data_IF_466299062049
#
_entry.id   IF_466299062049
#
_cell.length_a   1.000
_cell.length_b   1.000
_cell.length_c   1.000
_cell.angle_alpha   90.00
_cell.angle_beta   90.00
_cell.angle_gamma   90.00
#
_symmetry.space_group_name_H-M   'P 1'
#
loop_
_entity.id
_entity.type
_entity.pdbx_description
1 polymer ?
#
# COMPACT_ATOMS: atom_id res chain seq x y z
N UNK A 1 20.50 41.62 2.96
CA UNK A 1 20.67 40.74 3.19
C UNK A 1 18.79 39.90 3.42
N UNK A 2 19.16 39.52 2.22
CA UNK A 2 17.74 38.66 1.75
C UNK A 2 17.68 37.56 2.72
N UNK A 3 16.69 37.24 3.26
CA UNK A 3 16.33 35.49 3.91
C UNK A 3 15.23 35.25 3.47
N UNK A 4 15.15 33.88 3.25
CA UNK A 4 14.00 32.60 3.46
C UNK A 4 13.82 31.82 4.77
N UNK A 5 12.65 31.78 4.99
CA UNK A 5 12.38 30.40 6.08
C UNK A 5 12.28 28.96 5.41
N UNK A 6 12.63 27.81 6.14
CA UNK A 6 12.20 26.25 5.64
C UNK A 6 11.19 26.34 5.47
N UNK A 7 10.14 26.41 5.33
CA UNK A 7 8.83 26.55 4.85
C UNK A 7 8.68 27.34 3.63
N UNK A 8 9.19 28.15 3.31
CA UNK A 8 9.26 29.36 2.50
C UNK A 8 10.09 28.19 0.97
N UNK A 9 11.03 28.22 1.54
CA UNK A 9 11.94 27.09 0.47
C UNK A 9 11.26 25.70 0.55
N UNK A 10 10.55 24.95 1.60
CA UNK A 10 10.25 23.90 0.69
C UNK A 10 9.36 24.03 -0.08
N UNK A 11 8.78 25.00 0.10
CA UNK A 11 7.10 24.99 -0.61
C UNK A 11 7.44 25.40 -1.95
N UNK A 12 8.69 26.06 -2.16
CA UNK A 12 9.42 26.46 -3.77
C UNK A 12 9.90 25.44 -4.37
N UNK A 13 10.03 24.47 -3.31
CA UNK A 13 11.38 23.46 -4.33
C UNK A 13 12.38 23.54 -4.35
N UNK A 14 13.15 22.43 -4.10
CA UNK A 14 14.60 22.95 -4.41
C UNK A 14 15.35 23.10 -5.57
N UNK A 15 14.48 21.84 -6.30
CA UNK A 15 14.94 22.02 -7.71
C UNK A 15 15.20 22.78 -8.62
N UNK A 16 16.40 22.75 -9.21
CA UNK A 16 16.75 23.95 -10.30
C UNK A 16 17.01 25.54 -9.83
N UNK A 17 17.10 25.53 -8.34
CA UNK A 17 18.10 26.84 -7.26
C UNK A 17 19.29 26.63 -7.01
N UNK A 18 19.77 27.69 -7.64
CA UNK A 18 20.77 27.88 -7.49
C UNK A 18 21.59 27.73 -5.39
N UNK A 19 21.49 26.49 -4.91
CA UNK A 19 21.32 26.45 -3.29
C UNK A 19 22.81 26.07 -2.93
N UNK A 20 22.93 26.93 -2.05
CA UNK A 20 24.48 26.41 -1.77
C UNK A 20 24.87 26.36 -0.42
N UNK A 21 25.39 25.10 -0.09
CA UNK A 21 25.89 24.82 1.24
C UNK A 21 27.09 25.27 1.49
N UNK A 22 27.43 26.08 2.72
CA UNK A 22 28.69 26.58 3.00
C UNK A 22 29.50 26.32 4.10
N UNK A 23 28.96 24.91 4.30
CA UNK A 23 29.81 24.25 5.13
C UNK A 23 30.93 23.51 4.82
N UNK A 24 31.54 23.00 5.88
CA UNK A 24 32.74 21.80 5.23
C UNK A 24 32.21 20.86 4.52
N UNK A 25 33.28 20.48 3.71
CA UNK A 25 33.08 19.43 2.60
C UNK A 25 32.41 18.02 3.60
N UNK A 26 33.20 17.42 4.67
CA UNK A 26 32.90 16.71 5.72
C UNK A 26 31.15 16.23 6.46
N UNK A 27 30.94 17.74 6.34
CA UNK A 27 29.64 18.07 6.91
C UNK A 27 28.18 17.97 5.46
N UNK A 28 28.66 18.60 4.64
CA UNK A 28 27.99 18.00 3.46
C UNK A 28 27.92 16.72 3.05
N UNK A 29 28.79 16.31 3.36
CA UNK A 29 28.80 14.30 2.76
C UNK A 29 27.98 13.60 3.86
N UNK A 30 27.70 14.26 5.09
CA UNK A 30 26.84 13.43 5.80
C UNK A 30 25.43 14.04 5.76
N UNK A 31 25.42 15.05 4.85
CA UNK A 31 23.98 14.91 4.68
C UNK A 31 24.07 16.73 4.34
N UNK A 32 23.04 17.06 3.27
CA UNK A 32 22.67 18.42 3.00
C UNK A 32 21.77 17.80 2.24
N UNK A 33 20.95 19.59 1.80
CA UNK A 33 19.24 19.96 1.23
C UNK A 33 19.50 19.07 -0.33
N UNK A 34 18.40 18.27 -0.62
CA UNK A 34 18.14 18.24 -1.94
C UNK A 34 18.78 19.15 -2.69
N UNK A 35 19.68 18.77 -4.02
CA UNK A 35 20.12 19.78 -5.20
C UNK A 35 20.90 20.84 -4.25
N UNK A 36 21.59 20.69 -3.19
CA UNK A 36 22.33 21.67 -2.55
C UNK A 36 23.88 21.64 -3.39
N UNK A 37 24.24 22.68 -3.68
CA UNK A 37 25.79 22.35 -3.97
C UNK A 37 26.73 22.94 -2.87
N UNK A 38 27.90 22.04 -2.44
CA UNK A 38 28.83 22.76 -1.29
C UNK A 38 29.40 23.51 -1.97
N UNK A 39 29.86 24.41 -1.37
CA UNK A 39 30.98 25.87 -1.91
C UNK A 39 31.19 26.59 -0.23
N UNK A 40 32.24 25.97 0.31
CA UNK A 40 32.37 25.87 2.01
C UNK A 40 32.57 27.55 2.33
N UNK A 41 32.52 28.01 3.25
CA UNK A 41 32.50 29.52 3.65
C UNK A 41 34.17 29.82 3.03
N UNK A 42 35.01 29.35 3.17
CA UNK A 42 36.78 29.62 3.04
C UNK A 42 37.07 29.75 1.64
N UNK A 43 36.38 29.15 0.63
CA UNK A 43 36.10 29.36 -0.91
C UNK A 43 35.56 30.22 -1.14
N UNK A 44 34.98 30.60 -1.08
CA UNK A 44 33.61 31.76 -1.06
C UNK A 44 34.83 33.08 -0.34
N UNK A 45 35.43 32.99 0.99
CA UNK A 45 36.48 34.47 0.95
C UNK A 45 37.92 34.17 0.19
N UNK A 46 38.39 33.37 -0.04
CA UNK A 46 39.28 33.27 -1.47
C UNK A 46 38.98 33.60 -2.55
N UNK A 47 37.29 33.48 -3.11
CA UNK A 47 37.07 34.72 -4.54
C UNK A 47 36.97 33.37 -5.65
N UNK A 48 36.92 32.04 -4.61
CA UNK A 48 36.35 30.47 -5.70
C UNK A 48 35.34 30.57 -5.82
N UNK A 49 34.31 31.47 -6.65
CA UNK A 49 32.65 31.87 -6.65
C UNK A 49 32.52 31.51 -8.33
N UNK A 50 33.42 31.11 -9.06
CA UNK A 50 32.96 30.34 -10.45
C UNK A 50 32.16 29.65 -10.89
N UNK A 51 31.75 28.43 -10.30
CA UNK A 51 30.63 27.77 -10.14
C UNK A 51 29.20 28.50 -9.55
N UNK A 52 29.24 29.75 -9.29
CA UNK A 52 27.95 30.48 -9.17
C UNK A 52 27.83 32.05 -10.19
N UNK A 53 26.32 31.62 -10.70
CA UNK A 53 25.48 32.51 -11.60
C UNK A 53 24.96 34.08 -11.61
N UNK A 54 25.19 34.83 -11.90
CA UNK A 54 24.72 36.09 -11.39
C UNK A 54 23.39 36.50 -12.28
N UNK A 55 22.81 35.44 -13.41
CA UNK A 55 21.67 35.76 -13.78
C UNK A 55 19.94 35.17 -12.47
N UNK A 56 20.32 34.50 -11.88
CA UNK A 56 19.91 33.93 -10.66
C UNK A 56 19.95 34.21 -9.11
N UNK A 57 19.09 33.85 -7.98
CA UNK A 57 19.43 34.00 -7.13
C UNK A 57 20.28 33.05 -6.29
N UNK A 58 21.03 33.36 -5.59
CA UNK A 58 21.63 32.23 -4.56
C UNK A 58 21.68 32.34 -3.18
N UNK A 59 20.91 31.02 -2.84
CA UNK A 59 20.54 30.56 -1.71
C UNK A 59 21.40 29.98 -0.73
N UNK A 60 21.35 30.76 0.64
CA UNK A 60 22.70 29.82 0.67
C UNK A 60 22.27 29.44 1.99
N UNK A 61 23.05 28.58 3.08
CA UNK A 61 22.87 28.06 4.15
C UNK A 61 24.02 27.31 5.19
N UNK A 62 23.90 27.57 5.87
CA UNK A 62 25.34 26.31 7.06
C UNK A 62 24.58 25.63 7.76
N UNK A 63 25.06 25.58 9.09
CA UNK A 63 24.27 24.65 10.12
C UNK A 63 23.18 25.72 10.97
N UNK A 64 23.77 26.51 11.57
CA UNK A 64 22.44 27.28 11.95
C UNK A 64 22.23 28.90 11.15
N UNK A 65 22.98 29.23 10.10
CA UNK A 65 22.40 30.23 9.61
C UNK A 65 23.44 31.88 9.54
N UNK A 66 24.60 31.49 10.33
CA UNK A 66 25.24 32.68 11.03
C UNK A 66 26.44 32.57 9.71
N UNK A 67 27.30 31.34 9.55
CA UNK A 67 28.46 31.34 8.67
C UNK A 67 27.79 31.67 7.20
N UNK A 68 26.51 31.31 6.93
CA UNK A 68 26.24 31.62 5.61
C UNK A 68 25.20 33.22 5.57
N UNK A 69 25.17 34.00 6.53
CA UNK A 69 25.05 35.13 6.34
C UNK A 69 26.39 35.85 5.96
N UNK A 70 27.08 35.86 6.49
CA UNK A 70 29.07 36.22 6.43
C UNK A 70 29.22 35.59 4.74
N UNK A 71 28.82 34.35 4.39
CA UNK A 71 29.02 34.45 2.92
C UNK A 71 28.24 35.44 2.02
N UNK A 72 27.05 35.40 2.29
CA UNK A 72 25.77 36.32 1.53
C UNK A 72 26.25 37.66 1.33
N UNK A 73 27.05 38.42 2.82
CA UNK A 73 27.46 39.62 2.91
C UNK A 73 28.32 39.92 1.69
N UNK A 74 29.87 38.43 1.52
CA UNK A 74 30.58 39.01 0.56
C UNK A 74 30.35 38.79 -0.96
N UNK A 75 29.08 37.81 -0.96
CA UNK A 75 28.96 37.88 -2.60
C UNK A 75 28.07 38.37 -2.83
N UNK A 76 26.93 39.62 -2.21
CA UNK A 76 26.11 41.10 -2.05
C UNK A 76 27.37 41.83 -2.69
N UNK A 77 28.29 41.92 -2.23
CA UNK A 77 29.40 42.90 -2.63
C UNK A 77 29.97 42.79 -3.53
N UNK A 78 30.24 41.88 -4.22
CA UNK A 78 30.48 41.13 -5.54
C UNK A 78 29.07 41.48 -6.74
N UNK A 79 27.99 41.37 -6.09
CA UNK A 79 27.33 41.93 -6.85
C UNK A 79 26.43 40.48 -7.65
N UNK A 80 26.43 39.54 -6.43
CA UNK A 80 25.25 38.43 -6.50
C UNK A 80 23.74 39.09 -5.69
N UNK A 81 22.68 38.11 -6.34
CA UNK A 81 21.44 38.46 -5.49
C UNK A 81 21.01 37.28 -4.76
N UNK A 82 21.77 37.39 -3.21
CA UNK A 82 22.11 36.31 -2.25
C UNK A 82 20.48 36.21 -1.04
N UNK A 83 20.33 34.93 -0.90
CA UNK A 83 18.45 34.29 0.14
C UNK A 83 19.47 33.70 0.79
N UNK A 84 19.78 34.36 2.30
CA UNK A 84 20.25 33.28 3.72
C UNK A 84 19.25 32.93 4.25
N UNK A 85 19.22 30.88 4.23
CA UNK A 85 18.24 30.19 4.68
C UNK A 85 18.13 30.43 6.54
N UNK A 86 16.81 31.13 7.13
CA UNK A 86 16.54 31.41 8.53
C UNK A 86 17.15 30.03 8.99
N UNK A 87 18.18 29.85 10.58
CA UNK A 87 18.12 29.01 11.01
C UNK A 87 18.81 27.52 10.22
N UNK A 88 19.07 28.16 8.87
CA UNK A 88 20.20 27.09 7.99
C UNK A 88 20.07 25.48 8.01
N UNK A 89 20.92 24.89 7.86
CA UNK A 89 20.79 23.17 7.72
C UNK A 89 19.38 22.61 9.10
N UNK A 90 20.32 22.90 10.46
CA UNK A 90 19.36 22.74 11.85
C UNK A 90 17.93 22.77 11.49
N UNK A 91 17.71 23.63 11.23
CA UNK A 91 16.07 24.23 11.14
C UNK A 91 15.33 23.58 9.70
N UNK A 92 16.01 23.32 8.63
CA UNK A 92 15.98 22.55 7.48
C UNK A 92 15.10 20.73 8.29
N UNK A 93 16.52 20.20 9.05
CA UNK A 93 16.20 18.66 9.22
C UNK A 93 15.11 19.24 10.74
N UNK A 94 15.08 20.31 11.48
CA UNK A 94 14.02 19.82 12.16
C UNK A 94 12.39 20.22 11.68
N UNK A 95 12.20 21.03 10.31
CA UNK A 95 11.07 20.85 9.59
C UNK A 95 10.60 19.68 9.43
N UNK A 96 11.43 18.91 8.32
CA UNK A 96 11.79 17.44 7.67
C UNK A 96 11.06 17.01 8.72
N UNK A 97 11.96 16.66 9.73
CA UNK A 97 11.20 15.77 11.45
C UNK A 97 9.53 15.96 11.64
N UNK A 98 9.35 17.32 11.84
CA UNK A 98 8.28 17.83 12.38
C UNK A 98 6.92 17.47 11.05
N UNK A 99 7.37 17.65 9.42
CA UNK A 99 6.46 17.07 8.77
C UNK A 99 6.15 15.74 9.00
N UNK A 100 6.99 15.03 8.84
CA UNK A 100 6.96 13.38 9.18
C UNK A 100 6.11 12.89 10.05
N UNK A 101 6.44 13.41 11.02
CA UNK A 101 5.49 13.43 12.28
C UNK A 101 4.11 13.32 11.96
N UNK A 102 4.13 14.76 11.76
CA UNK A 102 2.53 15.25 11.35
C UNK A 102 1.86 14.00 10.48
N UNK A 103 2.55 13.83 9.68
CA UNK A 103 1.96 13.07 8.23
C UNK A 103 1.23 11.61 8.90
N UNK A 104 2.61 10.95 9.78
CA UNK A 104 2.44 9.60 10.86
C UNK A 104 0.99 9.66 11.42
N UNK A 105 1.12 10.91 12.08
CA UNK A 105 -0.13 11.11 13.31
C UNK A 105 -1.37 11.10 12.71
N UNK A 106 -1.32 12.04 11.28
CA UNK A 106 -2.41 12.00 10.57
C UNK A 106 -3.00 10.60 9.98
N UNK A 107 -2.19 9.98 9.36
CA UNK A 107 -2.29 8.47 8.72
C UNK A 107 -2.91 7.79 10.25
N UNK A 108 -2.18 7.58 11.57
CA UNK A 108 -2.50 6.66 12.29
C UNK A 108 -3.82 6.80 12.85
N UNK A 109 -4.53 8.41 13.49
CA UNK A 109 -5.73 8.88 13.23
C UNK A 109 -6.42 8.36 12.08
N UNK A 110 -6.11 7.94 10.92
CA UNK A 110 -7.26 7.68 10.05
C UNK A 110 -7.29 5.84 9.73
N UNK A 111 -6.49 5.68 10.29
CA UNK A 111 -6.22 3.90 10.36
C UNK A 111 -7.12 3.36 11.58
N UNK A 112 -7.13 4.35 12.99
CA UNK A 112 -8.22 4.62 14.02
C UNK A 112 -9.56 4.84 13.42
N UNK A 113 -10.07 5.37 12.75
CA UNK A 113 -11.12 5.81 12.57
C UNK A 113 -11.66 4.56 11.86
N UNK A 114 -10.69 4.28 10.39
CA UNK A 114 -11.68 2.84 9.83
C UNK A 114 -11.48 1.47 10.45
N UNK A 115 -10.81 1.47 11.47
CA UNK A 115 -10.99 0.53 12.45
C UNK A 115 -12.24 0.55 13.44
N UNK A 116 -11.96 1.77 14.21
CA UNK A 116 -13.77 2.03 14.98
C UNK A 116 -15.07 1.91 13.63
N UNK A 117 -15.08 1.97 12.95
CA UNK A 117 -15.93 1.85 11.70
C UNK A 117 -16.62 0.48 11.69
N UNK A 118 -15.74 -0.37 11.65
CA UNK A 118 -15.93 -2.10 11.41
C UNK A 118 -16.87 -2.33 12.63
N UNK A 119 -16.31 -2.05 14.44
CA UNK A 119 -16.63 -2.92 15.50
C UNK A 119 -17.97 -1.83 15.71
N UNK A 120 -18.34 -0.35 15.20
CA UNK A 120 -19.30 0.63 15.70
C UNK A 120 -20.51 0.18 14.63
N UNK A 121 -20.10 1.13 13.43
CA UNK A 121 -20.80 0.99 12.37
C UNK A 121 -21.21 -0.18 11.49
N UNK A 122 -19.99 -0.74 11.02
CA UNK A 122 -20.56 -2.08 10.67
C UNK A 122 -20.46 -3.13 11.52
N UNK A 123 -20.50 -2.99 12.31
CA UNK A 123 -20.49 -4.38 13.59
C UNK A 123 -21.30 -5.60 13.26
N UNK A 124 -22.99 -4.72 13.07
CA UNK A 124 -23.77 -5.87 12.70
C UNK A 124 -23.87 -6.69 11.05
N UNK A 125 -23.06 -5.85 10.18
CA UNK A 125 -23.51 -6.62 8.44
C UNK A 125 -22.16 -7.10 8.39
N UNK A 126 -21.14 -6.39 8.74
CA UNK A 126 -19.24 -7.10 8.87
C UNK A 126 -18.78 -7.72 9.93
N UNK A 127 -18.33 -7.48 11.00
CA UNK A 127 -18.25 -7.77 12.25
C UNK A 127 -18.75 -9.04 12.90
N UNK A 128 -19.74 -8.93 12.94
CA UNK A 128 -20.57 -9.70 13.33
C UNK A 128 -20.96 -11.35 12.65
N UNK A 129 -20.71 -10.99 11.30
CA UNK A 129 -20.74 -12.23 10.34
C UNK A 129 -19.42 -12.94 9.77
N UNK A 130 -18.43 -11.78 9.55
CA UNK A 130 -17.28 -12.43 10.34
C UNK A 130 -16.70 -13.34 11.52
N UNK A 131 -17.24 -13.09 12.42
CA UNK A 131 -17.08 -13.75 14.11
C UNK A 131 -18.23 -14.82 14.14
N UNK A 132 -18.97 -14.81 13.07
CA UNK A 132 -20.07 -16.06 13.10
C UNK A 132 -19.50 -17.18 12.18
N UNK A 133 -18.88 -16.52 11.02
CA UNK A 133 -18.62 -17.58 10.14
C UNK A 133 -17.79 -18.13 10.73
N UNK A 134 -16.59 -17.58 11.61
CA UNK A 134 -15.42 -18.10 12.06
C UNK A 134 -15.84 -19.37 13.70
N UNK A 135 -17.00 -18.77 14.02
CA UNK A 135 -17.24 -19.74 15.05
C UNK A 135 -17.90 -20.75 14.51
N UNK A 136 -19.15 -20.84 13.34
CA UNK A 136 -20.69 -21.90 12.98
C UNK A 136 -19.35 -22.99 12.13
N UNK A 137 -18.46 -22.82 11.52
CA UNK A 137 -17.29 -23.52 10.66
C UNK A 137 -16.33 -24.02 11.58
N UNK A 138 -15.75 -23.37 12.96
CA UNK A 138 -14.53 -23.83 13.27
C UNK A 138 -13.42 -23.25 12.63
N UNK A 139 -12.94 -22.11 12.04
CA UNK A 139 -12.19 -21.68 10.92
C UNK A 139 -11.21 -21.22 11.83
N UNK A 140 -10.91 -21.07 13.08
CA UNK A 140 -9.62 -20.94 13.91
C UNK A 140 -9.34 -21.67 14.90
N UNK A 141 -8.11 -22.20 15.60
CA UNK A 141 -8.27 -22.99 16.75
C UNK A 141 -6.98 -22.43 17.00
N UNK A 142 -6.43 -22.53 18.32
CA UNK A 142 -5.48 -22.20 19.44
C UNK A 142 -4.08 -22.63 18.80
N UNK A 143 -3.37 -21.87 18.22
CA UNK A 143 -1.83 -22.54 17.94
C UNK A 143 -1.85 -21.98 16.34
N UNK A 144 -3.05 -22.12 15.53
CA UNK A 144 -2.89 -21.63 14.46
C UNK A 144 -2.06 -20.59 14.20
N UNK A 145 -1.57 -21.01 12.68
CA UNK A 145 -0.91 -19.73 11.62
C UNK A 145 -1.51 -19.74 10.56
N UNK A 146 -2.05 -18.24 10.25
CA UNK A 146 -2.80 -18.36 9.40
C UNK A 146 -2.25 -17.38 8.04
N UNK A 147 -2.13 -17.49 7.01
CA UNK A 147 -1.73 -16.76 5.93
C UNK A 147 -3.05 -16.03 5.00
N UNK A 148 -3.52 -14.78 5.68
CA UNK A 148 -4.30 -13.67 5.03
C UNK A 148 -3.81 -13.34 3.80
N UNK A 149 -4.60 -13.84 2.48
CA UNK A 149 -4.29 -13.53 1.17
C UNK A 149 -4.52 -12.38 0.47
N UNK A 150 -3.55 -11.33 0.44
CA UNK A 150 -3.85 -10.38 -0.19
C UNK A 150 -3.80 -9.99 -1.48
N UNK A 151 -4.95 -9.66 -2.51
CA UNK A 151 -4.91 -9.40 -3.96
C UNK A 151 -4.97 -7.49 -3.87
N UNK A 152 -5.14 -7.14 -2.65
CA UNK A 152 -5.13 -5.60 -3.07
C UNK A 152 -6.44 -4.81 -3.60
N UNK A 153 -7.48 -5.81 -3.53
CA UNK A 153 -8.79 -5.68 -3.83
C UNK A 153 -9.54 -5.17 -2.74
N UNK A 154 -10.93 -4.87 -2.65
CA UNK A 154 -11.94 -4.64 -1.29
C UNK A 154 -12.07 -5.75 -0.53
N UNK A 155 -12.48 -6.48 -0.87
CA UNK A 155 -12.71 -7.99 0.25
C UNK A 155 -11.32 -8.53 0.81
N UNK A 156 -10.30 -8.26 0.27
CA UNK A 156 -9.07 -9.21 0.99
C UNK A 156 -8.38 -8.03 1.83
N UNK A 157 -8.39 -6.56 1.46
CA UNK A 157 -7.91 -5.79 2.77
C UNK A 157 -9.05 -5.40 3.75
N UNK A 158 -10.36 -5.65 3.44
CA UNK A 158 -11.25 -5.69 4.65
C UNK A 158 -11.00 -7.17 5.66
N UNK A 159 -10.98 -7.80 4.92
CA UNK A 159 -10.46 -9.32 5.63
C UNK A 159 -9.44 -9.22 6.48
N UNK A 160 -7.99 -8.41 5.91
CA UNK A 160 -6.91 -8.36 6.76
C UNK A 160 -7.02 -7.16 8.07
N UNK A 161 -8.05 -6.40 7.80
CA UNK A 161 -8.60 -5.57 9.19
C UNK A 161 -9.61 -6.35 9.95
N UNK A 162 -10.33 -7.37 9.67
CA UNK A 162 -10.58 -7.76 10.66
C UNK A 162 -10.10 -9.01 11.39
N UNK A 163 -8.99 -9.60 10.63
CA UNK A 163 -7.99 -10.41 11.36
C UNK A 163 -7.51 -9.88 12.26
N UNK A 164 -6.45 -8.66 12.09
CA UNK A 164 -6.43 -7.71 12.48
C UNK A 164 -6.77 -6.93 14.21
N UNK A 165 -8.16 -6.67 13.67
CA UNK A 165 -9.17 -6.60 15.05
C UNK A 165 -9.18 -7.90 16.07
N UNK A 166 -9.79 -8.90 15.16
CA UNK A 166 -9.45 -10.23 16.17
C UNK A 166 -8.57 -10.38 16.70
N UNK A 167 -7.28 -10.09 16.13
CA UNK A 167 -6.24 -11.16 16.39
C UNK A 167 -5.88 -9.49 18.25
N UNK A 168 -6.03 -8.35 17.69
CA UNK A 168 -6.00 -7.90 18.89
C UNK A 168 -6.92 -7.61 20.38
N UNK A 169 -8.05 -8.01 19.69
CA UNK A 169 -8.57 -8.02 21.21
C UNK A 169 -9.74 -9.52 20.90
N UNK A 170 -9.32 -10.40 20.41
CA UNK A 170 -10.05 -11.89 20.56
C UNK A 170 -9.38 -12.64 21.90
N UNK A 171 -9.65 -13.53 22.28
CA UNK A 171 -9.72 -14.77 22.98
C UNK A 171 -8.24 -15.70 22.77
N UNK A 172 -8.22 -15.83 21.15
CA UNK A 172 -7.63 -16.80 20.38
C UNK A 172 -6.43 -16.64 20.24
N UNK A 173 -5.38 -17.62 20.77
CA UNK A 173 -4.02 -17.61 20.29
C UNK A 173 -3.62 -18.11 18.76
N UNK A 174 -4.04 -17.26 18.20
CA UNK A 174 -3.07 -17.72 16.52
C UNK A 174 -2.29 -16.58 16.04
N UNK A 175 -1.60 -16.88 15.09
CA UNK A 175 -0.74 -16.33 14.74
C UNK A 175 -1.12 -15.56 13.10
N UNK A 176 -0.79 -14.55 12.84
CA UNK A 176 -1.11 -14.14 11.38
C UNK A 176 0.46 -13.89 10.31
N UNK A 177 0.16 -14.07 8.97
CA UNK A 177 0.62 -13.32 7.94
C UNK A 177 0.38 -12.77 7.15
N UNK A 178 0.32 -11.50 6.56
CA UNK A 178 -0.07 -11.34 5.81
C UNK A 178 0.19 -10.82 4.19
N UNK A 179 -0.36 -12.08 3.18
CA UNK A 179 0.44 -12.68 2.18
C UNK A 179 0.08 -11.82 1.26
N UNK A 180 0.97 -11.45 0.31
CA UNK A 180 0.65 -10.34 -1.25
C UNK A 180 1.64 -11.50 -2.15
N UNK A 181 1.27 -11.60 -3.25
CA UNK A 181 1.68 -11.95 -4.29
C UNK A 181 1.80 -11.01 -5.21
N UNK A 182 2.81 -10.48 -6.12
CA UNK A 182 3.01 -9.98 -6.89
C UNK A 182 3.31 -11.03 -8.41
N UNK A 183 1.85 -11.03 -8.99
CA UNK A 183 1.80 -12.30 -9.94
C UNK A 183 2.66 -11.20 -11.66
N UNK A 184 3.11 -10.67 -11.31
CA UNK A 184 4.09 -9.48 -12.24
C UNK A 184 2.67 -7.77 -12.89
N UNK A 185 2.39 -7.33 -11.63
CA UNK A 185 1.68 -6.37 -11.71
C UNK A 185 2.18 -4.99 -12.73
N UNK A 186 1.63 -4.49 -13.02
CA UNK A 186 1.96 -2.70 -13.56
C UNK A 186 1.88 -1.82 -12.60
N UNK A 187 3.01 -0.97 -12.10
CA UNK A 187 3.65 -0.31 -11.23
C UNK A 187 2.60 0.81 -10.65
N UNK A 188 1.80 0.91 -11.61
CA UNK A 188 0.62 1.72 -10.77
C UNK A 188 -0.21 1.06 -10.18
N UNK A 189 -0.75 -0.27 -10.22
CA UNK A 189 -1.06 -1.35 -9.24
C UNK A 189 -0.79 -1.84 -7.89
N UNK A 190 0.59 -1.64 -8.30
CA UNK A 190 1.53 -2.76 -7.20
C UNK A 190 1.53 -1.62 -6.13
N UNK A 191 1.60 0.26 -6.65
CA UNK A 191 1.73 0.98 -5.84
C UNK A 191 0.17 1.30 -5.35
N UNK A 192 -0.21 1.32 -5.49
CA UNK A 192 -2.20 1.36 -5.00
C UNK A 192 -2.03 0.32 -3.98
N UNK A 193 -1.27 -1.01 -4.09
CA UNK A 193 -1.44 -1.95 -3.13
C UNK A 193 -0.87 -1.79 -2.13
N UNK A 194 0.47 -1.17 -2.21
CA UNK A 194 1.46 -1.08 -1.20
C UNK A 194 1.22 0.41 -0.18
N UNK A 195 0.34 1.58 -0.91
CA UNK A 195 -0.27 2.71 0.07
C UNK A 195 -1.38 2.13 0.24
N UNK A 196 -2.33 1.41 0.22
CA UNK A 196 -3.51 0.95 0.66
C UNK A 196 -3.43 0.02 2.12
N UNK A 197 -2.25 -0.97 1.92
CA UNK A 197 -1.46 -1.68 2.90
C UNK A 197 -0.88 -0.61 4.10
N UNK A 198 -0.06 0.51 3.49
CA UNK A 198 0.53 1.47 4.58
C UNK A 198 -0.50 2.17 5.39
N UNK A 199 -1.91 2.91 4.53
CA UNK A 199 -2.71 3.59 5.23
C UNK A 199 -3.78 2.84 6.43
N UNK A 200 -3.51 0.99 5.74
CA UNK A 200 -4.47 0.22 6.91
C UNK A 200 -3.90 -0.23 7.79
N UNK A 201 -2.31 0.05 7.95
CA UNK A 201 -1.52 -0.26 8.69
C UNK A 201 -1.54 -1.98 8.70
N UNK A 202 -1.50 -2.50 7.46
CA UNK A 202 -1.05 -4.17 7.12
C UNK A 202 -0.12 -4.62 6.80
N UNK A 203 0.72 -5.13 7.98
CA UNK A 203 2.30 -5.49 7.25
C UNK A 203 2.44 -6.63 6.20
N UNK A 204 2.21 -6.47 4.79
CA UNK A 204 2.73 -7.12 3.83
C UNK A 204 4.17 -8.00 3.86
N UNK A 205 3.54 -9.22 3.94
CA UNK A 205 4.64 -10.21 3.13
C UNK A 205 4.60 -10.48 2.06
N UNK A 206 5.39 -9.65 1.11
CA UNK A 206 5.06 -9.79 -0.28
C UNK A 206 6.54 -10.99 -1.15
N UNK A 207 5.70 -11.56 -1.91
CA UNK A 207 6.85 -12.24 -2.86
C UNK A 207 6.30 -11.81 -4.59
N UNK A 208 7.03 -12.56 -5.54
CA UNK A 208 6.89 -12.06 -7.21
C UNK A 208 7.37 -13.47 -7.89
N UNK A 209 6.23 -13.64 -8.75
CA UNK A 209 5.88 -14.69 -9.81
C UNK A 209 5.89 -13.99 -11.05
N UNK A 210 6.36 -14.91 -12.41
CA UNK A 210 6.17 -14.64 -13.60
C UNK A 210 4.90 -15.09 -13.88
N UNK A 211 3.51 -15.37 -12.85
CA UNK A 211 2.97 -16.18 -13.55
C UNK A 211 2.07 -15.28 -14.80
N UNK A 212 1.94 -13.90 -14.53
CA UNK A 212 1.57 -12.72 -16.27
C UNK A 212 1.79 -13.26 -17.26
N UNK A 213 3.31 -13.44 -17.31
CA UNK A 213 4.46 -13.76 -18.57
C UNK A 213 4.32 -14.94 -18.55
N UNK A 214 4.08 -16.25 -18.09
CA UNK A 214 4.05 -17.44 -18.63
C UNK A 214 2.42 -17.15 -18.76
N UNK A 215 1.01 -16.83 -18.59
CA UNK A 215 -0.13 -17.51 -19.18
C UNK A 215 -0.23 -16.58 -20.26
N UNK A 216 0.44 -15.59 -20.60
CA UNK A 216 0.36 -14.61 -21.71
C UNK A 216 0.31 -15.51 -23.13
N UNK A 217 0.89 -16.66 -23.02
CA UNK A 217 1.23 -17.50 -24.53
C UNK A 217 0.28 -18.38 -24.85
N UNK A 218 -0.78 -18.16 -23.52
CA UNK A 218 -1.77 -19.59 -23.30
C UNK A 218 -3.17 -19.34 -24.09
N UNK A 219 -3.40 -19.82 -25.09
CA UNK A 219 -4.74 -19.60 -26.26
C UNK A 219 -5.71 -20.00 -25.34
N UNK A 220 -6.06 -21.24 -24.72
CA UNK A 220 -7.27 -21.75 -23.73
C UNK A 220 -7.37 -21.33 -22.34
N UNK A 221 -7.86 -20.66 -21.94
CA UNK A 221 -8.28 -20.48 -21.01
C UNK A 221 -7.68 -19.37 -19.73
N UNK A 222 -6.77 -18.97 -20.00
CA UNK A 222 -5.62 -18.24 -19.62
C UNK A 222 -6.04 -18.04 -18.49
N UNK A 223 -7.38 -17.37 -18.01
CA UNK A 223 -7.32 -17.26 -16.47
C UNK A 223 -7.97 -17.96 -15.44
N UNK A 224 -8.25 -19.58 -16.11
CA UNK A 224 -8.10 -20.53 -15.24
C UNK A 224 -6.65 -21.01 -15.18
N UNK A 225 -6.23 -21.12 -15.01
CA UNK A 225 -4.58 -21.54 -15.47
C UNK A 225 -4.14 -20.41 -14.55
N UNK A 226 -4.28 -19.30 -14.39
CA UNK A 226 -4.11 -18.15 -13.87
C UNK A 226 -3.85 -17.98 -12.49
N UNK A 227 -5.69 -18.51 -12.02
CA UNK A 227 -6.18 -18.47 -10.89
C UNK A 227 -5.45 -20.10 -10.25
N UNK A 228 -5.01 -21.04 -11.03
CA UNK A 228 -4.74 -22.53 -10.16
C UNK A 228 -2.66 -21.91 -10.37
N UNK A 229 -2.59 -21.38 -11.04
CA UNK A 229 -1.19 -21.32 -10.62
C UNK A 229 -1.09 -20.13 -9.25
N UNK A 230 -1.88 -19.03 -9.43
CA UNK A 230 -1.65 -18.27 -8.22
C UNK A 230 -2.00 -18.68 -7.17
N UNK A 231 -3.16 -20.34 -6.71
CA UNK A 231 -3.15 -20.95 -6.00
C UNK A 231 -2.46 -21.65 -5.13
N UNK A 232 -1.41 -22.58 -5.91
CA UNK A 232 -0.71 -23.47 -6.13
C UNK A 232 0.35 -22.24 -5.01
N UNK A 233 1.14 -21.28 -6.13
CA UNK A 233 2.61 -20.32 -4.91
C UNK A 233 1.80 -19.83 -3.90
N UNK A 234 0.62 -19.63 -3.72
CA UNK A 234 0.25 -19.32 -2.52
C UNK A 234 0.29 -20.10 -1.25
N UNK A 235 -0.16 -21.34 -1.57
CA UNK A 235 0.00 -22.70 -0.80
C UNK A 235 1.37 -22.80 -0.45
N UNK A 236 1.82 -22.72 -1.41
CA UNK A 236 3.57 -22.60 -1.47
C UNK A 236 4.23 -22.16 0.12
N UNK A 237 4.27 -20.81 -0.60
CA UNK A 237 4.19 -19.81 0.52
C UNK A 237 4.04 -19.60 1.82
N UNK A 238 2.76 -20.13 1.74
CA UNK A 238 2.02 -20.57 3.03
C UNK A 238 2.76 -21.11 4.16
N UNK A 239 3.12 -22.55 3.09
CA UNK A 239 3.84 -23.20 3.97
C UNK A 239 5.11 -23.07 4.39
N UNK A 240 5.78 -22.37 3.52
CA UNK A 240 7.29 -22.08 3.97
C UNK A 240 7.28 -21.16 5.23
N UNK A 241 6.76 -20.04 4.98
CA UNK A 241 5.81 -19.33 6.04
C UNK A 241 5.84 -19.96 7.42
N UNK A 242 5.52 -21.59 7.65
CA UNK A 242 4.85 -22.30 8.52
C UNK A 242 3.38 -21.97 9.00
N UNK A 243 3.04 -21.86 7.70
CA UNK A 243 1.31 -21.69 7.65
C UNK A 243 0.88 -23.00 8.01
N UNK A 244 -0.66 -23.37 8.63
CA UNK A 244 -1.27 -24.18 8.13
C UNK A 244 -2.66 -24.07 7.74
N UNK A 245 -2.99 -22.62 7.56
CA UNK A 245 -4.02 -21.98 6.95
C UNK A 245 -3.86 -20.88 6.25
N UNK A 246 -5.16 -21.18 5.01
CA UNK A 246 -4.90 -19.77 4.53
C UNK A 246 -6.54 -19.57 4.02
N UNK A 247 -6.71 -17.95 4.45
CA UNK A 247 -8.02 -17.14 4.46
C UNK A 247 -8.04 -16.36 3.39
N UNK A 248 -8.85 -16.38 2.41
CA UNK A 248 -9.41 -16.05 0.93
C UNK A 248 -10.17 -15.03 1.47
N UNK A 249 -10.78 -14.03 0.53
CA UNK A 249 -11.49 -13.15 1.08
C UNK A 249 -13.11 -12.89 0.09
N UNK A 250 -13.55 -14.34 -0.37
CA UNK A 250 -14.28 -15.05 -1.01
C UNK A 250 -15.64 -14.62 0.14
N UNK A 251 -16.78 -14.05 -0.59
CA UNK A 251 -17.88 -13.32 0.54
C UNK A 251 -19.17 -14.06 0.39
N UNK A 252 -20.04 -14.22 0.80
CA UNK A 252 -21.01 -14.27 0.58
C UNK A 252 -21.67 -14.66 -0.80
N UNK A 253 -22.20 -13.27 -1.67
CA UNK A 253 -22.14 -13.46 -3.01
C UNK A 253 -21.53 -14.53 -4.04
N UNK A 254 -19.82 -14.40 -3.93
CA UNK A 254 -19.27 -15.21 -4.50
C UNK A 254 -19.80 -16.54 -4.79
N UNK A 255 -20.09 -17.07 -3.55
CA UNK A 255 -20.70 -18.59 -3.40
C UNK A 255 -21.72 -18.38 -3.92
N UNK A 256 -23.17 -17.32 -3.97
CA UNK A 256 -24.41 -17.88 -4.52
C UNK A 256 -23.59 -17.91 -6.27
N UNK A 257 -23.20 -16.75 -6.82
CA UNK A 257 -22.43 -16.91 -8.26
C UNK A 257 -21.57 -17.91 -8.70
N UNK A 258 -21.20 -18.71 -7.70
CA UNK A 258 -20.08 -20.02 -8.00
C UNK A 258 -21.45 -21.31 -7.88
N UNK A 259 -22.58 -20.72 -7.00
CA UNK A 259 -22.99 -22.21 -7.37
C UNK A 259 -24.89 -21.86 -8.46
N UNK A 260 -24.81 -21.22 -8.85
CA UNK A 260 -25.81 -20.81 -10.42
C UNK A 260 -25.08 -20.80 -10.92
N UNK A 261 -23.79 -20.56 -11.21
CA UNK A 261 -23.11 -20.81 -12.49
C UNK A 261 -22.23 -22.63 -12.58
N UNK A 262 -22.35 -23.03 -11.77
CA UNK A 262 -22.45 -24.52 -11.33
C UNK A 262 -23.63 -25.11 -11.97
N UNK A 263 -24.79 -24.88 -11.73
CA UNK A 263 -26.40 -25.18 -12.17
C UNK A 263 -26.81 -24.58 -13.50
N UNK A 264 -26.40 -23.75 -14.04
CA UNK A 264 -27.01 -22.87 -15.32
C UNK A 264 -25.88 -23.52 -16.32
N UNK A 265 -24.83 -23.40 -15.93
CA UNK A 265 -23.30 -24.08 -16.85
C UNK A 265 -22.99 -24.77 -17.17
N UNK A 266 -22.69 -25.90 -15.93
CA UNK A 266 -22.41 -26.99 -15.91
C UNK A 266 -23.65 -28.22 -15.26
N UNK A 267 -24.08 -28.13 -15.25
CA UNK A 267 -25.57 -28.65 -14.74
C UNK A 267 -25.34 -29.32 -13.39
N UNK A 268 -24.57 -29.10 -12.65
CA UNK A 268 -23.71 -29.39 -11.48
C UNK A 268 -24.02 -28.62 -10.70
N UNK A 269 -24.20 -28.85 -9.42
CA UNK A 269 -24.40 -28.41 -7.74
C UNK A 269 -22.91 -28.95 -7.47
N UNK A 270 -22.20 -27.12 -7.57
CA UNK A 270 -20.85 -27.20 -6.95
C UNK A 270 -21.14 -25.74 -6.25
N UNK A 271 -20.83 -25.98 -4.91
CA UNK A 271 -20.22 -25.23 -4.23
C UNK A 271 -18.63 -24.91 -3.62
N UNK A 272 -18.45 -23.25 -3.27
CA UNK A 272 -17.62 -23.21 -2.37
C UNK A 272 -17.85 -23.25 -1.20
N UNK A 273 -16.67 -24.42 -0.45
CA UNK A 273 -16.98 -24.29 0.79
C UNK A 273 -16.38 -23.27 2.16
N UNK A 274 -16.80 -22.89 2.80
CA UNK A 274 -16.56 -22.47 3.81
C UNK A 274 -15.29 -22.47 4.49
N UNK A 275 -14.99 -23.89 4.35
CA UNK A 275 -13.83 -24.63 5.26
C UNK A 275 -13.21 -25.56 4.42
N UNK A 276 -11.88 -26.11 4.11
CA UNK A 276 -11.60 -27.10 2.97
C UNK A 276 -10.24 -26.94 3.22
N UNK A 277 -9.77 -28.66 3.51
CA UNK A 277 -9.23 -29.53 3.57
C UNK A 277 -8.09 -29.38 2.58
N UNK A 278 -6.92 -28.99 2.18
CA UNK A 278 -6.06 -29.36 0.83
C UNK A 278 -5.71 -30.53 0.65
N UNK A 279 -6.13 -30.81 -0.47
CA UNK A 279 -5.88 -32.23 -1.34
C UNK A 279 -4.15 -32.45 -1.58
N UNK A 280 -3.66 -30.81 -2.06
CA UNK A 280 -2.11 -31.54 -3.16
C UNK A 280 -1.22 -30.53 -1.74
N UNK A 281 -1.93 -30.04 -0.32
CA UNK A 281 -0.90 -29.97 0.29
C UNK A 281 -1.02 -30.13 2.04
N UNK A 282 -0.61 -31.40 2.17
CA UNK A 282 -0.66 -32.15 3.68
C UNK A 282 -0.34 -31.31 4.75
N UNK A 283 -1.72 -31.17 5.52
CA UNK A 283 -1.52 -30.18 6.52
C UNK A 283 -2.31 -28.91 6.55
N UNK A 284 -2.78 -28.42 5.06
CA UNK A 284 -2.94 -26.88 4.94
C UNK A 284 -4.49 -27.06 4.55
N UNK A 285 -5.10 -26.01 5.94
CA UNK A 285 -6.51 -25.73 5.58
C UNK A 285 -6.77 -24.31 4.75
N UNK A 286 -7.91 -24.07 3.62
CA UNK A 286 -8.43 -23.01 3.36
C UNK A 286 -9.42 -22.92 4.11
N UNK A 287 -10.04 -21.38 4.22
CA UNK A 287 -10.21 -20.81 5.28
C UNK A 287 -11.28 -19.66 4.42
N UNK A 288 -12.59 -19.64 4.29
CA UNK A 288 -13.06 -18.32 3.42
C UNK A 288 -14.47 -17.21 4.96
N UNK A 289 -13.59 -16.37 5.52
CA UNK A 289 -14.06 -15.40 6.39
C UNK A 289 -15.20 -14.87 6.78
N UNK A 290 -15.33 -14.50 4.95
CA UNK A 290 -16.12 -13.41 4.89
C UNK A 290 -17.68 -14.39 4.32
N UNK A 291 -17.30 -15.49 4.42
CA UNK A 291 -18.42 -16.37 3.71
C UNK A 291 -19.95 -16.39 3.90
N UNK A 292 -20.08 -15.69 5.25
CA UNK A 292 -21.39 -14.85 5.77
C UNK A 292 -21.84 -13.32 5.54
N UNK A 293 -20.96 -12.45 4.56
CA UNK A 293 -20.77 -10.97 4.88
C UNK A 293 -21.15 -10.70 3.17
N UNK A 294 -22.02 -9.83 2.92
CA UNK A 294 -22.95 -9.87 1.81
C UNK A 294 -21.32 -8.52 0.92
N UNK A 295 -21.32 -8.54 -0.47
CA UNK A 295 -20.71 -7.60 -0.95
C UNK A 295 -21.17 -5.95 -0.97
N UNK A 296 -22.54 -5.97 -0.86
CA UNK A 296 -22.90 -4.42 -0.66
C UNK A 296 -22.50 -3.89 0.84
N UNK A 297 -22.57 -4.51 1.83
CA UNK A 297 -21.89 -4.42 3.20
C UNK A 297 -20.29 -4.29 2.99
N UNK A 298 -19.56 -4.69 2.41
CA UNK A 298 -18.03 -4.48 2.14
C UNK A 298 -18.09 -3.54 1.12
N UNK A 299 -18.92 -2.68 -0.04
CA UNK A 299 -19.09 -1.80 -0.79
C UNK A 299 -19.05 -0.52 0.17
N UNK A 300 -20.40 -0.91 0.94
CA UNK A 300 -20.66 0.22 2.08
C UNK A 300 -19.52 0.58 3.08
N UNK A 301 -18.76 -0.61 3.68
CA UNK A 301 -17.84 -0.01 4.52
C UNK A 301 -16.64 0.86 3.66
N UNK A 302 -16.16 0.33 2.55
CA UNK A 302 -15.02 0.98 1.59
C UNK A 302 -15.87 2.48 1.23
N UNK A 303 -16.52 2.49 1.14
CA UNK A 303 -17.17 3.64 0.34
C UNK A 303 -17.52 5.14 1.40
N UNK A 304 -17.98 4.12 2.87
CA UNK A 304 -17.92 5.19 3.88
C UNK A 304 -16.36 5.83 4.79
N UNK A 305 -15.40 4.74 4.04
CA UNK A 305 -14.39 5.09 5.11
C UNK A 305 -13.52 5.67 3.49
N UNK A 306 -14.21 6.54 2.22
CA UNK A 306 -13.55 6.66 0.93
C UNK A 306 -12.48 5.92 0.89
N UNK A 307 -12.82 4.92 0.81
CA UNK A 307 -11.44 3.76 0.36
C UNK A 307 -11.15 3.93 -1.17
N UNK A 308 -9.80 3.45 -1.83
CA UNK A 308 -9.75 3.30 -3.12
C UNK A 308 -8.91 1.90 -3.07
N UNK A 309 -9.55 0.72 -3.61
CA UNK A 309 -9.21 -0.30 -3.94
C UNK A 309 -8.93 -0.73 -5.37
N UNK A 310 -7.38 -1.28 -6.10
CA UNK A 310 -8.04 -1.84 -7.37
C UNK A 310 -8.80 -2.74 -7.73
N UNK A 311 -9.65 -2.70 -9.20
CA UNK A 311 -10.62 -3.14 -9.42
C UNK A 311 -10.15 -4.23 -10.45
N UNK A 312 -9.62 -4.79 -10.99
CA UNK A 312 -8.71 -5.43 -11.71
C UNK A 312 -7.68 -5.42 -11.68
N UNK A 313 -6.66 -6.42 -11.15
CA UNK A 313 -5.17 -6.36 -11.20
C UNK A 313 -4.41 -7.29 -12.10
N UNK A 314 -5.40 -7.50 -13.33
CA UNK A 314 -4.54 -8.70 -14.36
C UNK A 314 -4.32 -7.65 -15.33
N UNK A 315 -3.12 -7.61 -16.30
CA UNK A 315 -2.78 -7.04 -17.36
C UNK A 315 -3.62 -7.05 -18.48
N UNK A 316 -4.49 -8.48 -18.62
CA UNK A 316 -5.51 -8.59 -19.59
C UNK A 316 -6.89 -7.73 -19.52
N UNK A 317 -6.61 -7.13 -18.77
CA UNK A 317 -8.45 -5.82 -18.42
C UNK A 317 -9.04 -5.91 -19.15
N UNK A 318 -8.14 -5.19 -20.30
CA UNK A 318 -8.32 -4.26 -21.67
C UNK A 318 -9.11 -5.80 -22.73
N UNK A 319 -8.67 -7.09 -22.71
CA UNK A 319 -9.61 -7.77 -23.44
C UNK A 319 -10.14 -9.54 -22.72
N UNK A 320 -9.91 -9.24 -21.39
CA UNK A 320 -10.49 -10.23 -20.56
C UNK A 320 -11.70 -10.38 -20.73
N UNK A 321 -12.64 -11.40 -21.36
CA UNK A 321 -14.04 -11.70 -21.40
C UNK A 321 -14.45 -12.18 -20.00
N UNK A 322 -13.39 -12.38 -19.01
CA UNK A 322 -13.52 -12.96 -17.56
C UNK A 322 -13.69 -11.99 -16.54
N UNK A 323 -13.48 -10.78 -16.97
CA UNK A 323 -13.33 -9.61 -16.13
C UNK A 323 -14.06 -8.23 -17.02
N UNK A 324 -15.21 -8.84 -17.52
CA UNK A 324 -15.45 -7.55 -18.49
C UNK A 324 -15.76 -6.43 -19.19
N UNK A 325 -14.62 -6.82 -19.95
CA UNK A 325 -14.04 -6.64 -21.29
C UNK A 325 -15.16 -6.92 -22.18
N UNK A 326 -15.23 -6.14 -23.18
CA UNK A 326 -16.75 -5.68 -24.02
C UNK A 326 -18.26 -6.48 -24.16
N UNK A 327 -17.77 -7.67 -23.74
CA UNK A 327 -19.42 -9.14 -23.57
C UNK A 327 -18.79 -9.20 -21.92
N UNK A 328 -20.18 -9.36 -21.52
CA UNK A 328 -20.20 -9.32 -19.91
C UNK A 328 -19.80 -10.81 -19.49
N UNK A 329 -18.78 -11.46 -18.33
CA UNK A 329 -18.44 -12.24 -17.96
C UNK A 329 -19.91 -13.36 -17.84
N UNK A 330 -19.84 -14.09 -17.97
CA UNK A 330 -20.45 -14.92 -16.61
C UNK A 330 -21.15 -14.80 -15.57
N UNK A 331 -20.33 -14.12 -14.74
CA UNK A 331 -20.25 -14.04 -13.56
C UNK A 331 -20.81 -12.84 -13.34
N UNK A 332 -20.55 -11.44 -14.14
CA UNK A 332 -21.50 -10.45 -14.06
C UNK A 332 -22.83 -10.69 -14.39
N UNK A 333 -23.04 -11.24 -15.64
CA UNK A 333 -24.63 -12.18 -15.86
C UNK A 333 -25.21 -13.06 -14.68
N UNK A 334 -24.69 -13.77 -13.25
CA UNK A 334 -24.89 -14.16 -12.24
C UNK A 334 -25.19 -12.82 -11.05
N UNK A 335 -24.64 -11.96 -11.58
CA UNK A 335 -24.37 -11.07 -10.37
C UNK A 335 -26.02 -9.99 -10.51
N UNK A 336 -26.17 -9.77 -11.85
CA UNK A 336 -27.59 -9.06 -12.41
C UNK A 336 -28.45 -9.84 -12.23
N UNK A 337 -28.37 -11.68 -11.97
CA UNK A 337 -29.78 -12.16 -11.62
C UNK A 337 -29.84 -12.64 -10.39
N UNK A 338 -29.12 -12.29 -9.61
CA UNK A 338 -29.00 -12.00 -7.73
C UNK A 338 -29.45 -10.64 -7.42
N UNK A 339 -29.54 -9.89 -8.12
CA UNK A 339 -30.08 -8.37 -7.90
C UNK A 339 -31.18 -8.12 -8.32
N UNK A 340 -31.77 -8.87 -9.35
CA UNK A 340 -33.27 -8.73 -9.64
C UNK A 340 -33.88 -9.68 -8.63
#
# INVERSE_FOLDING_TARGET
>A
LNTITVEELAQKGTGGLQLIDVRPENDFSRGAIDGAINLPLEKIEAGETDILKKDQPVYLYCHVGENSRDAAEILDDEGYDTINLEGGYRAWLRYQLTRVTMENNSRKERTEQIEKSLIKKFRKPVWSRFTKALHDYEMIQDGDKIAVCISGGKDSMLLAKLFQELYRHGKRNFELVFLCMNPGYNEENWRIIQENAKLLDIPLTTFETQIFDSVAEVDKNPCYLCARMRRGYLYSKAKELGCNKIALGHHFDDVIETILMGMLYSGKVETMMPKLHSQNFEGMELIRPLYLVKEEDIKAWRDYNRLQFIQCACRFTENCTSCGGAKGSKREEMKDLVTE
#
